data_IF_379083096430
#
_entry.id   IF_379083096430
#
_cell.length_a   1.000
_cell.length_b   1.000
_cell.length_c   1.000
_cell.angle_alpha   90.00
_cell.angle_beta   90.00
_cell.angle_gamma   90.00
#
_symmetry.space_group_name_H-M   'P 1'
#
loop_
_entity.id
_entity.type
_entity.pdbx_description
1 polymer ?
#
# COMPACT_ATOMS: atom_id res chain seq x y z
N UNK A 1 33.03 -35.20 35.13
CA UNK A 1 33.86 -34.65 34.72
C UNK A 1 33.66 -34.32 33.68
N UNK A 2 33.51 -32.95 33.08
CA UNK A 2 34.34 -31.72 32.73
C UNK A 2 33.39 -30.32 32.56
N UNK A 3 33.82 -29.71 33.19
CA UNK A 3 33.63 -28.09 33.29
C UNK A 3 33.74 -27.61 32.22
N UNK A 4 32.43 -26.77 31.33
CA UNK A 4 32.66 -25.78 30.34
C UNK A 4 32.09 -24.32 31.08
N UNK A 5 32.85 -23.50 30.94
CA UNK A 5 33.34 -22.60 31.62
C UNK A 5 31.76 -21.17 30.53
N UNK A 6 31.02 -20.64 31.31
CA UNK A 6 30.48 -19.68 30.51
C UNK A 6 30.94 -18.08 30.97
N UNK A 7 31.45 -17.33 29.60
CA UNK A 7 32.06 -16.80 30.03
C UNK A 7 31.08 -15.11 29.41
N UNK A 8 30.64 -14.26 30.47
CA UNK A 8 29.51 -13.16 30.40
C UNK A 8 30.98 -11.98 29.67
N UNK A 9 30.11 -11.63 28.18
CA UNK A 9 30.23 -10.56 27.40
C UNK A 9 29.85 -9.52 27.93
N UNK A 10 30.42 -8.36 28.71
CA UNK A 10 29.94 -7.07 28.85
C UNK A 10 29.51 -6.04 28.04
N UNK A 11 28.32 -5.71 28.55
CA UNK A 11 28.18 -3.85 27.21
C UNK A 11 28.59 -3.07 27.60
N UNK A 12 28.77 -2.01 26.66
CA UNK A 12 29.32 -0.43 27.05
C UNK A 12 28.24 0.07 26.97
N UNK A 13 28.18 1.13 28.51
CA UNK A 13 27.36 1.96 29.12
C UNK A 13 27.83 3.10 28.07
N UNK A 14 26.76 3.78 27.22
CA UNK A 14 26.84 5.20 26.73
C UNK A 14 26.37 6.37 27.63
N UNK A 15 27.20 6.98 28.11
CA UNK A 15 26.70 7.76 28.67
C UNK A 15 26.58 9.16 28.32
N UNK A 16 25.19 10.06 28.39
CA UNK A 16 24.86 11.28 27.93
C UNK A 16 25.71 12.58 28.32
N UNK A 17 25.89 13.79 27.54
CA UNK A 17 26.13 14.97 28.00
C UNK A 17 24.81 15.97 27.80
N UNK A 18 25.56 16.56 28.92
CA UNK A 18 23.59 17.35 29.03
C UNK A 18 23.80 19.27 28.39
N UNK A 19 21.98 19.28 28.43
CA UNK A 19 21.48 20.49 28.17
C UNK A 19 22.39 21.42 27.83
N UNK A 20 22.03 22.08 27.15
CA UNK A 20 22.30 23.99 26.79
C UNK A 20 21.24 24.15 25.95
N UNK A 21 20.24 25.14 26.65
CA UNK A 21 19.69 26.23 26.17
C UNK A 21 19.87 27.08 25.32
N UNK A 22 19.76 27.44 24.17
CA UNK A 22 19.24 28.80 24.14
C UNK A 22 18.56 28.82 22.59
N UNK A 23 17.08 30.05 22.40
CA UNK A 23 16.43 30.07 21.23
C UNK A 23 17.30 30.83 20.15
N UNK A 24 16.67 30.68 19.03
CA UNK A 24 16.77 31.75 17.93
C UNK A 24 16.00 31.65 16.84
N UNK A 25 15.20 32.17 16.30
CA UNK A 25 14.93 32.24 15.59
C UNK A 25 15.18 31.63 13.89
N UNK A 26 14.69 31.04 13.59
CA UNK A 26 14.75 30.05 12.22
C UNK A 26 14.13 30.83 10.90
N UNK A 27 14.67 31.50 9.84
CA UNK A 27 13.99 31.74 8.42
C UNK A 27 13.91 30.46 7.92
N UNK A 28 13.27 29.71 7.06
CA UNK A 28 13.37 28.94 6.23
C UNK A 28 14.58 29.01 4.94
N UNK A 29 15.30 28.40 5.26
CA UNK A 29 16.52 28.67 3.62
C UNK A 29 15.73 27.18 2.70
N UNK A 30 15.77 27.91 1.52
CA UNK A 30 15.07 26.72 0.53
C UNK A 30 16.52 25.96 0.29
N UNK A 31 16.48 24.45 0.69
CA UNK A 31 17.53 23.41 -0.10
C UNK A 31 17.49 23.73 -0.94
N UNK A 32 18.73 24.24 -1.85
CA UNK A 32 19.13 23.77 -3.23
C UNK A 32 19.78 22.36 -3.09
N UNK A 33 19.21 21.36 -3.85
CA UNK A 33 20.09 20.23 -4.59
C UNK A 33 20.90 20.47 -5.62
N UNK A 34 22.06 20.33 -5.46
CA UNK A 34 23.55 20.24 -6.10
C UNK A 34 23.33 19.52 -7.08
N UNK A 35 23.27 19.17 -8.35
CA UNK A 35 23.68 17.73 -9.38
C UNK A 35 24.86 18.76 -9.87
N UNK A 36 25.50 17.92 -9.27
CA UNK A 36 26.95 17.85 -10.47
C UNK A 36 26.64 17.38 -11.88
N UNK A 37 26.35 18.63 -12.84
CA UNK A 37 27.33 18.38 -14.06
C UNK A 37 26.75 19.89 -14.35
N UNK A 38 27.98 20.85 -15.23
CA UNK A 38 27.56 22.30 -15.69
C UNK A 38 26.35 22.96 -16.32
N UNK A 39 24.68 23.04 -16.02
CA UNK A 39 24.33 23.89 -16.87
C UNK A 39 23.23 23.63 -15.70
N UNK A 40 23.01 25.05 -15.40
CA UNK A 40 22.28 26.11 -14.67
C UNK A 40 20.81 26.14 -15.54
N UNK A 41 19.69 24.77 -15.33
CA UNK A 41 18.88 24.94 -15.94
C UNK A 41 17.92 26.23 -14.92
N UNK A 42 17.42 27.33 -15.27
CA UNK A 42 16.58 28.57 -14.70
C UNK A 42 14.92 27.81 -15.67
N UNK A 43 14.27 27.23 -14.33
CA UNK A 43 12.58 27.29 -13.90
C UNK A 43 12.15 28.72 -14.20
N UNK A 44 11.32 28.53 -14.92
CA UNK A 44 10.12 30.06 -14.96
C UNK A 44 9.65 29.84 -13.87
N UNK A 45 9.22 31.06 -12.97
CA UNK A 45 8.69 30.93 -11.76
C UNK A 45 7.36 31.19 -12.47
N UNK A 46 6.27 30.12 -12.45
CA UNK A 46 5.06 30.38 -12.74
C UNK A 46 4.39 30.61 -11.52
N UNK A 47 3.87 31.99 -11.42
CA UNK A 47 3.19 32.50 -10.34
C UNK A 47 1.87 32.54 -10.39
N UNK A 48 1.13 31.32 -9.37
CA UNK A 48 -0.16 30.92 -9.17
C UNK A 48 -0.88 31.77 -8.84
N UNK A 49 -1.58 32.50 -9.96
CA UNK A 49 -2.86 33.51 -9.31
C UNK A 49 -3.46 32.72 -9.13
N UNK A 50 -3.83 32.67 -7.59
CA UNK A 50 -5.12 32.34 -6.65
C UNK A 50 -6.06 32.90 -7.58
N UNK A 51 -7.14 32.22 -7.96
CA UNK A 51 -8.19 33.00 -8.47
C UNK A 51 -8.81 33.15 -7.10
N UNK A 52 -9.38 34.04 -6.82
CA UNK A 52 -10.66 34.35 -5.96
C UNK A 52 -11.61 33.51 -5.96
N UNK A 53 -11.81 32.47 -5.41
CA UNK A 53 -13.44 32.17 -6.15
C UNK A 53 -14.76 32.63 -4.88
N UNK A 54 -15.02 33.62 -5.35
CA UNK A 54 -16.46 34.16 -4.39
C UNK A 54 -17.15 32.84 -4.01
N UNK A 55 -16.98 32.28 -3.13
CA UNK A 55 -18.14 31.25 -2.48
C UNK A 55 -19.22 32.71 -1.48
N UNK A 56 -20.39 32.36 -2.87
CA UNK A 56 -21.61 32.78 -2.11
C UNK A 56 -22.02 31.93 -1.59
N UNK A 57 -22.50 32.11 0.09
CA UNK A 57 -22.81 31.28 0.99
C UNK A 57 -24.17 30.34 0.52
N UNK A 58 -24.25 29.61 0.09
CA UNK A 58 -25.42 28.78 -0.43
C UNK A 58 -25.87 27.25 1.35
N UNK A 59 -26.35 27.77 2.31
CA UNK A 59 -26.81 26.77 3.22
C UNK A 59 -27.11 25.88 2.85
N UNK A 60 -26.51 24.61 2.38
CA UNK A 60 -27.35 23.37 2.39
C UNK A 60 -25.26 22.42 2.09
N UNK A 61 -24.86 22.25 3.21
CA UNK A 61 -23.83 21.89 3.11
C UNK A 61 -24.10 20.77 4.38
N UNK A 62 -24.58 19.59 4.51
CA UNK A 62 -24.65 18.44 4.74
C UNK A 62 -23.59 18.43 4.92
N UNK A 63 -22.91 18.58 6.51
CA UNK A 63 -21.14 18.18 6.55
C UNK A 63 -21.35 16.42 6.77
N UNK A 64 -21.09 15.79 6.25
CA UNK A 64 -20.61 14.33 6.03
C UNK A 64 -19.98 13.86 7.33
N UNK A 65 -20.99 14.02 8.50
CA UNK A 65 -20.53 13.47 9.65
C UNK A 65 -20.17 12.52 9.49
N UNK A 66 -19.26 11.72 8.90
CA UNK A 66 -19.01 10.23 8.88
C UNK A 66 -19.05 9.80 10.61
N UNK A 67 -19.88 9.47 10.60
CA UNK A 67 -20.16 8.39 12.36
C UNK A 67 -19.44 7.20 11.95
N UNK A 68 -18.24 7.66 12.23
CA UNK A 68 -17.10 6.22 11.85
C UNK A 68 -16.43 5.95 13.45
N UNK A 69 -17.19 6.01 14.43
CA UNK A 69 -17.16 5.62 16.14
C UNK A 69 -17.46 4.25 15.93
N UNK A 70 -17.49 3.43 15.16
CA UNK A 70 -17.31 1.93 15.49
C UNK A 70 -16.24 1.39 14.30
N UNK A 71 -15.91 2.26 12.88
CA UNK A 71 -15.22 1.30 12.37
C UNK A 71 -13.63 1.25 12.77
N UNK A 72 -13.37 0.29 12.35
CA UNK A 72 -11.55 -0.04 12.86
C UNK A 72 -11.39 -1.12 10.58
N UNK A 73 -10.17 -0.49 11.17
CA UNK A 73 -9.54 -1.33 9.48
C UNK A 73 -8.36 -2.12 9.93
N UNK A 74 -8.58 -3.17 9.50
CA UNK A 74 -7.12 -4.00 9.07
C UNK A 74 -6.25 -3.87 7.76
N UNK A 75 -5.43 -3.63 8.10
CA UNK A 75 -4.23 -3.22 6.62
C UNK A 75 -3.24 -4.08 6.44
N UNK A 76 -3.81 -5.05 5.96
CA UNK A 76 -3.17 -6.33 5.09
C UNK A 76 -2.24 -6.04 4.22
N UNK A 77 -0.95 -5.71 4.53
CA UNK A 77 0.22 -5.16 3.65
C UNK A 77 1.27 -4.65 4.50
N UNK A 78 2.14 -4.38 3.98
CA UNK A 78 3.88 -4.12 4.91
C UNK A 78 4.31 -3.14 4.49
N UNK A 79 5.40 -2.43 4.97
CA UNK A 79 6.49 -1.34 4.20
C UNK A 79 5.47 -0.14 4.40
N UNK A 80 5.82 0.36 3.24
CA UNK A 80 5.50 1.69 2.89
C UNK A 80 4.43 1.57 2.80
N UNK A 81 3.58 0.93 1.56
CA UNK A 81 2.05 0.72 1.19
C UNK A 81 1.20 0.87 2.47
N UNK A 82 1.61 -0.22 3.72
CA UNK A 82 0.98 -0.17 5.34
C UNK A 82 1.02 1.47 5.63
N UNK A 83 1.64 1.69 5.64
CA UNK A 83 2.27 3.30 5.92
C UNK A 83 1.40 4.53 5.81
N UNK A 84 1.31 4.58 4.35
CA UNK A 84 0.26 5.14 3.74
C UNK A 84 -1.03 4.94 3.78
N UNK A 85 -1.55 3.52 4.08
CA UNK A 85 -3.10 3.32 4.43
C UNK A 85 -3.12 3.82 6.10
N UNK A 86 -2.06 3.77 6.55
CA UNK A 86 -2.35 4.14 8.19
C UNK A 86 -2.23 5.81 8.34
N UNK A 87 -1.34 6.24 8.04
CA UNK A 87 -1.70 7.47 7.98
C UNK A 87 -2.86 8.24 6.81
N UNK A 88 -3.05 8.09 5.82
CA UNK A 88 -4.21 8.26 5.81
C UNK A 88 -5.63 7.66 6.35
N UNK A 89 -6.11 6.08 7.15
CA UNK A 89 -7.11 6.21 8.30
C UNK A 89 -6.66 7.15 9.52
N UNK A 90 -5.71 7.41 9.91
CA UNK A 90 -5.82 8.54 10.84
C UNK A 90 -5.81 9.95 10.60
N UNK A 91 -5.94 10.26 9.65
CA UNK A 91 -6.29 11.84 8.83
C UNK A 91 -7.56 11.36 8.88
N UNK A 92 -8.55 10.45 8.97
CA UNK A 92 -9.81 10.16 8.70
C UNK A 92 -10.13 9.87 10.28
N UNK A 93 -9.22 9.52 11.22
CA UNK A 93 -10.04 9.34 12.38
C UNK A 93 -10.21 7.98 12.61
N UNK A 94 -9.80 7.08 11.56
CA UNK A 94 -10.30 5.50 12.07
C UNK A 94 -8.90 4.54 12.35
N UNK A 95 -9.12 4.08 13.50
CA UNK A 95 -8.68 3.28 14.21
C UNK A 95 -7.68 2.30 13.10
N UNK A 96 -6.37 1.88 13.18
CA UNK A 96 -5.84 1.04 12.36
C UNK A 96 -5.71 -0.30 13.42
N UNK A 97 -5.13 -1.27 12.59
CA UNK A 97 -5.12 -2.83 12.97
C UNK A 97 -3.76 -3.20 11.70
N UNK A 98 -2.40 -3.46 12.39
CA UNK A 98 -0.68 -3.61 11.17
C UNK A 98 -1.08 -5.39 11.63
N UNK A 99 -0.56 -5.92 10.24
CA UNK A 99 -0.14 -7.37 10.25
C UNK A 99 0.65 -7.06 10.23
N UNK A 100 1.91 -8.20 10.38
CA UNK A 100 3.17 -7.94 10.43
C UNK A 100 3.82 -9.56 10.62
N UNK A 101 5.17 -10.00 9.53
CA UNK A 101 5.88 -11.58 9.64
C UNK A 101 6.63 -11.12 10.98
N UNK A 102 7.10 -12.26 11.83
CA UNK A 102 8.31 -12.07 12.73
C UNK A 102 9.37 -11.10 12.27
N UNK A 103 9.62 -11.20 11.19
CA UNK A 103 10.63 -10.02 10.73
C UNK A 103 10.50 -8.66 11.18
N UNK A 104 8.95 -8.58 10.59
CA UNK A 104 8.52 -6.93 10.24
C UNK A 104 7.92 -6.22 11.32
N UNK A 105 8.26 -7.23 13.04
CA UNK A 105 8.03 -6.88 13.98
C UNK A 105 8.51 -5.03 14.62
N UNK A 106 9.81 -4.99 14.08
CA UNK A 106 10.10 -3.66 14.49
C UNK A 106 9.89 -2.02 13.04
N UNK A 107 9.22 -3.09 12.07
CA UNK A 107 8.95 -2.02 11.09
C UNK A 107 7.97 -1.09 11.16
N UNK A 108 8.12 0.23 10.76
CA UNK A 108 7.17 1.40 10.61
C UNK A 108 5.93 1.55 10.72
N UNK A 109 5.41 0.58 10.03
CA UNK A 109 3.77 0.06 9.89
C UNK A 109 3.24 -0.53 11.12
N UNK A 110 4.57 -1.34 12.10
CA UNK A 110 4.06 -1.92 13.30
C UNK A 110 3.38 -0.78 13.94
N UNK A 111 4.40 0.43 13.96
CA UNK A 111 4.85 1.49 15.18
C UNK A 111 3.79 2.27 14.83
N UNK A 112 3.38 2.62 13.63
CA UNK A 112 2.16 3.49 13.63
C UNK A 112 0.77 3.00 13.72
N UNK A 113 0.40 1.98 13.22
CA UNK A 113 -0.69 1.46 13.79
C UNK A 113 -1.07 1.46 15.51
N UNK A 114 -2.55 1.69 15.81
CA UNK A 114 -2.93 1.36 16.95
C UNK A 114 -2.70 0.09 17.56
N UNK A 115 -3.26 -1.06 16.81
CA UNK A 115 -2.84 -2.37 17.04
C UNK A 115 -1.83 -3.03 16.47
N UNK A 116 -1.32 -4.46 16.50
CA UNK A 116 -0.56 -4.95 15.62
C UNK A 116 -1.11 -6.38 15.76
N UNK A 117 -0.73 -7.53 15.12
CA UNK A 117 -0.91 -8.87 14.93
C UNK A 117 0.04 -9.58 14.44
N UNK A 118 1.10 -10.32 14.96
CA UNK A 118 1.72 -11.33 14.02
C UNK A 118 1.17 -12.23 13.29
N UNK A 119 1.14 -12.51 11.87
CA UNK A 119 0.37 -13.41 10.70
C UNK A 119 1.21 -14.64 10.81
N UNK A 120 2.16 -14.45 10.73
CA UNK A 120 3.34 -15.85 10.56
C UNK A 120 4.56 -15.57 10.74
N UNK A 121 5.34 -16.36 9.48
CA UNK A 121 7.06 -16.45 9.68
C UNK A 121 7.42 -15.32 8.75
N UNK A 122 8.66 -15.10 8.30
CA UNK A 122 9.16 -14.06 7.64
C UNK A 122 8.76 -14.12 6.40
N UNK A 123 8.71 -15.63 5.67
CA UNK A 123 7.94 -15.60 3.89
C UNK A 123 6.75 -15.30 3.89
N UNK A 124 6.27 -14.74 2.76
CA UNK A 124 5.00 -13.95 2.82
C UNK A 124 4.02 -15.45 2.39
N UNK A 125 4.85 -16.41 2.18
CA UNK A 125 3.73 -17.78 1.35
C UNK A 125 3.10 -18.21 3.28
N UNK A 126 3.90 -17.63 4.12
CA UNK A 126 3.64 -18.16 5.58
C UNK A 126 3.31 -17.38 6.52
N UNK A 127 3.03 -16.35 5.83
CA UNK A 127 2.59 -14.88 6.55
C UNK A 127 1.03 -14.12 5.98
N UNK A 128 1.74 -13.06 4.90
CA UNK A 128 0.91 -12.06 4.27
C UNK A 128 -0.24 -12.95 3.22
N UNK A 129 0.01 -14.35 2.63
CA UNK A 129 -0.42 -14.82 1.44
C UNK A 129 -1.29 -16.10 2.08
N UNK A 130 -1.49 -15.98 3.35
CA UNK A 130 -2.14 -16.89 4.20
C UNK A 130 -3.72 -16.53 4.86
N UNK A 131 -4.48 -16.65 4.22
CA UNK A 131 -5.94 -15.84 4.03
C UNK A 131 -6.24 -16.40 5.45
N UNK A 132 -6.57 -17.10 6.22
CA UNK A 132 -6.87 -17.79 6.96
C UNK A 132 -5.85 -16.66 8.43
N UNK A 133 -5.01 -16.74 8.50
CA UNK A 133 -4.42 -16.10 9.45
C UNK A 133 -4.61 -14.73 9.12
N UNK A 134 -4.68 -13.83 7.86
CA UNK A 134 -5.19 -12.40 7.97
C UNK A 134 -6.36 -12.40 8.40
N UNK A 135 -7.48 -12.85 8.14
CA UNK A 135 -8.82 -13.02 8.36
C UNK A 135 -9.30 -13.54 10.02
N UNK A 136 -8.57 -13.93 10.48
CA UNK A 136 -8.36 -14.32 12.25
C UNK A 136 -7.96 -13.37 12.77
N UNK A 137 -6.76 -12.96 11.97
CA UNK A 137 -6.88 -11.23 12.74
C UNK A 137 -7.30 -10.16 12.49
N UNK A 138 -7.81 -9.84 11.66
CA UNK A 138 -9.36 -9.01 11.36
C UNK A 138 -10.25 -9.29 12.52
N UNK A 139 -10.82 -10.83 12.10
CA UNK A 139 -11.91 -11.11 13.58
C UNK A 139 -11.17 -10.48 15.11
N UNK A 140 -10.44 -11.07 15.12
CA UNK A 140 -10.10 -11.14 16.54
C UNK A 140 -10.11 -9.86 17.19
N UNK A 141 -9.78 -8.93 16.41
CA UNK A 141 -9.53 -7.16 16.72
C UNK A 141 -10.46 -6.44 16.68
N UNK A 142 -11.47 -7.30 15.59
CA UNK A 142 -13.18 -6.77 15.59
C UNK A 142 -13.20 -5.44 14.36
N UNK A 143 -11.93 -5.89 13.76
CA UNK A 143 -12.08 -4.71 12.58
C UNK A 143 -13.40 -5.11 11.43
N UNK A 144 -14.01 -4.14 11.03
CA UNK A 144 -14.76 -4.00 10.02
C UNK A 144 -14.29 -3.81 8.82
N UNK A 145 -13.60 -3.34 8.55
CA UNK A 145 -12.97 -3.37 7.25
C UNK A 145 -11.64 -3.89 6.91
N UNK A 146 -11.38 -4.45 5.74
CA UNK A 146 -9.72 -4.80 5.35
C UNK A 146 -9.75 -3.76 4.22
N UNK A 147 -8.28 -3.62 4.21
CA UNK A 147 -7.70 -2.87 3.09
C UNK A 147 -6.62 -3.87 2.90
N UNK A 148 -6.33 -4.21 1.99
CA UNK A 148 -5.24 -5.25 1.16
C UNK A 148 -3.75 -4.77 0.93
N UNK A 149 -4.26 -3.28 0.65
CA UNK A 149 -2.94 -2.32 -0.41
C UNK A 149 -3.11 -2.86 -1.37
N UNK A 150 -1.79 -3.51 -1.97
CA UNK A 150 -1.31 -3.61 -3.47
C UNK A 150 -0.43 -5.13 -3.32
N UNK A 151 -0.51 -5.78 -4.27
CA UNK A 151 0.08 -7.22 -4.58
C UNK A 151 -0.56 -8.12 -3.34
N UNK A 152 -0.22 -9.30 -3.07
CA UNK A 152 -0.26 -10.16 -1.74
C UNK A 152 -1.68 -10.35 -2.01
N UNK A 153 -3.15 -10.14 -1.54
CA UNK A 153 -4.26 -11.11 -0.78
C UNK A 153 -5.19 -9.60 -2.16
N UNK A 154 -4.61 -8.53 -2.62
CA UNK A 154 -5.00 -7.40 -3.49
C UNK A 154 -6.02 -7.69 -4.68
N UNK A 155 -5.40 -9.06 -5.30
CA UNK A 155 -6.12 -9.48 -6.73
C UNK A 155 -6.72 -11.17 -6.38
N UNK A 156 -6.82 -11.38 -5.01
CA UNK A 156 -7.49 -12.38 -4.86
C UNK A 156 -9.17 -12.17 -4.51
N UNK A 157 -10.13 -12.87 -5.52
CA UNK A 157 -11.64 -12.90 -5.55
C UNK A 157 -11.84 -13.53 -4.51
N UNK A 158 -11.11 -14.60 -4.54
CA UNK A 158 -11.81 -15.81 -3.37
C UNK A 158 -11.87 -14.76 -1.60
N UNK A 159 -10.51 -14.85 -1.47
CA UNK A 159 -10.06 -13.45 -0.41
C UNK A 159 -11.44 -12.84 -0.41
N UNK A 160 -12.33 -11.94 -1.12
CA UNK A 160 -12.70 -10.50 -1.01
C UNK A 160 -13.99 -11.69 -0.45
N UNK A 161 -14.42 -13.06 -1.32
CA UNK A 161 -15.72 -13.62 -0.63
C UNK A 161 -15.83 -13.76 0.25
N UNK A 162 -14.66 -14.40 1.30
CA UNK A 162 -14.36 -14.98 2.49
C UNK A 162 -14.17 -13.55 3.34
N UNK A 163 -13.77 -12.16 3.12
CA UNK A 163 -14.42 -11.33 3.72
C UNK A 163 -15.41 -10.49 3.80
N UNK A 164 -16.79 -10.86 2.67
CA UNK A 164 -17.97 -10.90 2.74
C UNK A 164 -18.50 -11.84 3.70
N UNK A 165 -18.25 -12.95 3.65
CA UNK A 165 -19.20 -13.91 4.39
C UNK A 165 -18.66 -13.68 5.93
N UNK A 166 -17.65 -13.16 6.52
CA UNK A 166 -17.23 -12.80 7.80
C UNK A 166 -17.72 -11.18 8.21
N UNK A 167 -18.16 -10.88 7.47
CA UNK A 167 -19.05 -9.48 7.57
C UNK A 167 -17.84 -8.52 7.88
N UNK A 168 -16.93 -8.39 6.75
CA UNK A 168 -15.56 -7.78 6.79
C UNK A 168 -16.07 -7.11 5.58
N UNK A 169 -16.23 -5.24 5.67
CA UNK A 169 -15.48 -4.72 4.11
C UNK A 169 -14.86 -4.69 3.77
N UNK A 170 -14.58 -5.16 2.23
CA UNK A 170 -13.22 -5.33 1.70
C UNK A 170 -12.99 -3.92 0.94
N UNK A 171 -12.19 -3.04 1.16
CA UNK A 171 -11.75 -1.87 0.61
C UNK A 171 -11.12 -1.99 -0.14
N UNK A 172 -12.00 -2.26 -1.65
CA UNK A 172 -11.44 -2.50 -3.35
C UNK A 172 -12.11 -3.35 -4.12
N UNK A 173 -12.18 -3.42 -5.35
CA UNK A 173 -13.40 -3.45 -6.37
C UNK A 173 -13.99 -5.02 -5.53
N UNK A 174 -15.21 -4.90 -6.22
CA UNK A 174 -16.01 -6.76 -6.40
C UNK A 174 -15.48 -7.38 -6.97
N UNK A 175 -15.28 -9.18 -6.11
CA UNK A 175 -14.85 -10.02 -6.97
C UNK A 175 -14.95 -10.67 -8.25
N UNK A 176 -15.79 -10.20 -8.68
CA UNK A 176 -16.06 -10.41 -10.07
C UNK A 176 -15.52 -9.61 -10.91
N UNK A 177 -15.28 -8.50 -10.57
CA UNK A 177 -14.21 -7.47 -11.02
C UNK A 177 -12.98 -7.78 -11.23
N UNK A 178 -12.93 -8.30 -10.28
CA UNK A 178 -11.20 -8.95 -9.88
C UNK A 178 -10.95 -9.78 -10.86
N UNK A 179 -11.94 -11.07 -10.74
CA UNK A 179 -11.87 -12.25 -11.98
C UNK A 179 -11.76 -11.56 -13.35
N UNK A 180 -12.63 -10.85 -13.51
CA UNK A 180 -12.11 -10.42 -15.01
C UNK A 180 -11.30 -9.34 -15.58
N UNK A 181 -10.94 -8.48 -14.90
CA UNK A 181 -9.39 -7.97 -14.85
C UNK A 181 -8.87 -8.16 -14.21
N UNK A 182 -8.30 -9.73 -13.95
CA UNK A 182 -7.15 -10.55 -13.54
C UNK A 182 -7.13 -11.46 -14.70
N UNK A 183 -7.58 -11.68 -15.75
CA UNK A 183 -7.20 -12.25 -17.05
C UNK A 183 -6.76 -11.49 -18.00
N UNK A 184 -5.96 -11.26 -18.85
CA UNK A 184 -5.33 -10.31 -19.51
C UNK A 184 -5.88 -9.40 -20.57
N UNK A 185 -6.47 -11.43 -21.17
CA UNK A 185 -7.58 -11.35 -22.50
C UNK A 185 -8.52 -11.01 -22.24
N UNK A 186 -9.15 -11.35 -21.41
CA UNK A 186 -10.80 -10.74 -20.63
C UNK A 186 -10.83 -9.22 -20.15
N UNK A 187 -9.71 -8.66 -19.61
CA UNK A 187 -9.84 -7.62 -19.37
C UNK A 187 -9.30 -6.75 -20.79
N UNK A 188 -8.88 -6.88 -21.63
CA UNK A 188 -8.59 -6.38 -22.92
C UNK A 188 -9.84 -6.34 -23.46
N UNK A 189 -10.57 -7.13 -24.09
CA UNK A 189 -11.72 -7.30 -23.96
C UNK A 189 -12.92 -6.37 -23.76
N UNK A 190 -13.18 -6.85 -22.51
CA UNK A 190 -13.53 -5.63 -21.46
C UNK A 190 -13.66 -4.05 -21.95
N UNK A 191 -12.10 -3.82 -21.99
CA UNK A 191 -12.20 -2.50 -22.20
C UNK A 191 -12.74 -2.19 -23.25
N UNK A 192 -12.19 -2.78 -24.71
CA UNK A 192 -12.74 -2.17 -25.74
C UNK A 192 -13.93 -2.62 -25.74
N UNK A 193 -15.02 -2.98 -25.41
CA UNK A 193 -16.28 -3.27 -25.92
C UNK A 193 -16.76 -2.21 -24.82
N UNK A 194 -16.49 -1.67 -24.19
CA UNK A 194 -16.05 -0.31 -23.00
C UNK A 194 -15.99 0.92 -24.04
N UNK A 195 -15.44 1.10 -25.00
CA UNK A 195 -15.19 2.04 -25.88
C UNK A 195 -13.38 2.36 -25.20
N UNK A 196 -13.06 2.03 -24.20
CA UNK A 196 -11.50 2.30 -24.25
C UNK A 196 -10.49 1.91 -24.73
N UNK A 197 -9.58 2.87 -26.01
CA UNK A 197 -8.57 2.55 -25.96
C UNK A 197 -7.68 1.60 -26.02
N UNK A 198 -7.02 0.63 -26.43
CA UNK A 198 -6.70 -0.52 -25.65
C UNK A 198 -5.18 -0.86 -26.98
N UNK A 199 -3.87 -1.21 -26.56
CA UNK A 199 -3.02 -1.47 -26.95
C UNK A 199 -2.90 -2.56 -28.36
N UNK A 200 -3.13 -2.33 -30.03
CA UNK A 200 -3.34 -3.13 -30.58
C UNK A 200 -2.37 -4.14 -30.64
N UNK A 201 -3.10 -5.61 -30.84
CA UNK A 201 -2.67 -7.07 -30.30
C UNK A 201 -3.93 -8.20 -31.19
N UNK A 202 -4.08 -9.46 -30.76
CA UNK A 202 -4.72 -10.49 -31.18
C UNK A 202 -5.98 -10.22 -30.79
N UNK A 203 -6.87 -10.72 -31.05
CA UNK A 203 -8.16 -10.81 -30.72
C UNK A 203 -8.36 -12.46 -29.95
N UNK A 204 -8.48 -12.38 -29.19
CA UNK A 204 -8.47 -13.69 -27.57
C UNK A 204 -7.14 -14.22 -27.66
N UNK A 205 -7.01 -15.12 -27.19
CA UNK A 205 -6.12 -16.13 -26.55
C UNK A 205 -5.53 -16.73 -27.86
N UNK A 206 -4.44 -16.72 -28.30
CA UNK A 206 -3.40 -17.55 -29.54
C UNK A 206 -2.89 -18.84 -29.20
N UNK A 207 -4.18 -19.76 -29.94
CA UNK A 207 -3.67 -21.28 -30.14
C UNK A 207 -1.97 -21.43 -30.24
N UNK A 208 -1.63 -22.62 -29.59
CA UNK A 208 0.12 -22.87 -29.62
C UNK A 208 0.32 -23.25 -31.27
N UNK A 209 -0.89 -23.64 -31.96
CA UNK A 209 -0.61 -23.89 -33.39
C UNK A 209 -0.40 -23.28 -34.22
N UNK A 210 -1.21 -21.41 -34.14
CA UNK A 210 -1.19 -20.51 -34.86
C UNK A 210 -0.04 -19.63 -34.17
N UNK A 211 0.60 -19.41 -33.10
CA UNK A 211 2.27 -19.42 -32.70
C UNK A 211 3.39 -19.98 -34.17
N UNK A 212 3.24 -21.77 -33.82
CA UNK A 212 4.37 -21.96 -34.69
C UNK A 212 3.95 -21.30 -36.42
N UNK A 213 2.96 -20.77 -36.56
CA UNK A 213 2.80 -20.67 -38.48
C UNK A 213 2.89 -19.63 -38.44
N UNK A 214 2.76 -18.05 -37.22
CA UNK A 214 3.11 -16.80 -37.44
C UNK A 214 4.86 -16.34 -36.96
N UNK A 215 5.33 -17.08 -36.22
CA UNK A 215 6.75 -16.97 -35.46
C UNK A 215 7.97 -17.16 -36.81
N UNK A 216 7.61 -18.00 -37.61
CA UNK A 216 8.48 -18.05 -39.00
C UNK A 216 8.55 -17.09 -39.94
N UNK A 217 7.16 -16.24 -39.96
CA UNK A 217 6.47 -14.93 -40.87
C UNK A 217 7.47 -13.69 -40.29
N UNK A 218 7.37 -13.89 -39.11
CA UNK A 218 7.73 -12.25 -38.08
C UNK A 218 9.31 -11.90 -38.17
N UNK A 219 9.63 -11.81 -39.59
CA UNK A 219 11.04 -11.48 -39.76
C UNK A 219 11.76 -10.51 -38.56
N UNK A 220 12.93 -11.72 -37.80
CA UNK A 220 13.46 -11.23 -36.58
C UNK A 220 14.74 -10.66 -36.97
N UNK A 221 14.87 -9.56 -37.81
CA UNK A 221 15.90 -8.65 -38.29
C UNK A 221 15.86 -7.09 -37.73
N UNK A 222 14.43 -7.09 -36.42
CA UNK A 222 15.10 -6.40 -35.67
C UNK A 222 14.87 -6.38 -34.22
N UNK A 223 15.39 -7.19 -33.60
CA UNK A 223 15.72 -7.82 -32.29
C UNK A 223 17.61 -7.12 -32.18
#
# INVERSE_FOLDING_TARGET
MDSAAITFCSKPVYSSPPNLFMGSTCGIKSSQCIFMVGNKVKFPRQRAQASQVNRKSGKRGGALSATCRDDKILVANRGEIAVRVIRTAHEMGIPCVAVYSTIDKDALHVKLADESVCIGEAPSSQSYLVVPNVLSAAISRGCTMLHPGYGFLSENAVFVEMCREHGINFIGPNPDSIRVMGDKSTARETMKNAGVPTVPGSDGLLQIQFLIYILPKMNLQHL
#
